data_IF_164238257688
#
_entry.id   IF_164238257688
#
_cell.length_a   1.000
_cell.length_b   1.000
_cell.length_c   1.000
_cell.angle_alpha   90.00
_cell.angle_beta   90.00
_cell.angle_gamma   90.00
#
_symmetry.space_group_name_H-M   'P 1'
#
loop_
_entity.id
_entity.type
_entity.pdbx_description
1 polymer ?
#
# COMPACT_ATOMS: atom_id res chain seq x y z
N UNK A 1 18.39 -7.18 -33.74
CA UNK A 1 18.67 -5.55 -33.74
C UNK A 1 18.97 -5.04 -32.52
N UNK A 2 19.80 -4.58 -31.99
CA UNK A 2 20.08 -4.12 -31.14
C UNK A 2 20.05 -2.49 -30.83
N UNK A 3 18.92 -1.65 -30.32
CA UNK A 3 18.55 -0.12 -30.43
C UNK A 3 19.64 0.35 -29.12
N UNK A 4 20.31 0.70 -29.55
CA UNK A 4 21.64 1.63 -29.19
C UNK A 4 20.84 3.21 -28.83
N UNK A 5 20.71 3.39 -27.62
CA UNK A 5 20.05 4.74 -27.39
C UNK A 5 21.16 5.58 -27.29
N UNK A 6 21.72 6.77 -27.63
CA UNK A 6 22.65 7.41 -27.50
C UNK A 6 22.82 7.76 -25.97
N UNK A 7 24.16 7.61 -26.11
CA UNK A 7 24.89 8.48 -24.39
C UNK A 7 24.80 9.94 -24.56
N UNK A 8 24.02 10.43 -24.14
CA UNK A 8 24.07 11.89 -24.33
C UNK A 8 22.60 12.86 -24.53
N UNK A 9 21.45 12.37 -23.41
CA UNK A 9 20.76 12.73 -22.76
C UNK A 9 20.38 12.84 -21.24
N UNK A 10 20.55 14.23 -20.22
CA UNK A 10 20.82 14.66 -19.51
C UNK A 10 22.60 15.06 -18.69
N UNK A 11 23.14 15.94 -19.23
CA UNK A 11 24.10 16.76 -17.92
C UNK A 11 22.84 17.33 -17.38
N UNK A 12 22.39 16.96 -15.96
CA UNK A 12 21.66 17.47 -15.12
C UNK A 12 22.48 18.96 -15.07
N UNK A 13 21.41 19.79 -15.82
CA UNK A 13 21.46 21.35 -15.71
C UNK A 13 21.24 21.65 -14.68
N UNK A 14 22.19 22.47 -14.30
CA UNK A 14 22.89 22.90 -12.78
C UNK A 14 22.05 24.33 -12.30
N UNK A 15 20.48 24.09 -12.48
CA UNK A 15 19.53 24.94 -12.48
C UNK A 15 19.86 25.46 -10.57
N UNK A 16 19.81 25.67 -10.14
CA UNK A 16 20.01 26.97 -8.88
C UNK A 16 18.74 26.57 -7.98
N UNK A 17 18.52 25.25 -7.53
CA UNK A 17 17.28 25.03 -6.96
C UNK A 17 17.01 26.08 -5.58
N UNK A 18 16.07 26.99 -5.70
CA UNK A 18 16.02 28.04 -5.21
C UNK A 18 15.05 27.35 -4.04
N UNK A 19 15.55 27.12 -2.61
CA UNK A 19 15.14 26.49 -1.46
C UNK A 19 14.08 27.08 -1.05
N UNK A 20 12.89 26.83 -1.10
CA UNK A 20 11.24 26.97 -0.93
C UNK A 20 11.81 26.79 0.39
N UNK A 21 11.37 27.38 1.70
CA UNK A 21 10.69 27.12 2.71
C UNK A 21 9.48 27.31 3.48
N UNK A 22 9.03 28.02 3.20
CA UNK A 22 7.65 28.17 2.61
C UNK A 22 6.59 28.44 1.93
N UNK A 23 5.01 28.23 2.52
CA UNK A 23 4.11 28.14 1.38
C UNK A 23 2.82 28.49 1.92
N UNK A 24 2.18 28.86 0.90
CA UNK A 24 0.59 29.98 1.21
C UNK A 24 0.01 28.94 0.91
N UNK A 25 -0.94 28.18 2.03
CA UNK A 25 -2.19 27.02 1.74
C UNK A 25 -3.51 28.09 1.03
N UNK A 26 -3.74 27.24 -0.35
CA UNK A 26 -4.61 27.71 -1.17
C UNK A 26 -6.03 27.66 -0.74
N UNK A 27 -6.46 27.09 0.99
CA UNK A 27 -7.61 27.04 1.50
C UNK A 27 -7.68 28.17 2.63
N UNK A 28 -6.77 27.43 3.08
CA UNK A 28 -6.79 28.84 4.71
C UNK A 28 -5.86 30.33 4.90
N UNK A 29 -5.48 30.11 3.41
CA UNK A 29 -4.23 31.60 3.25
C UNK A 29 -3.63 31.63 4.38
N UNK A 30 -2.90 31.06 4.86
CA UNK A 30 -1.86 30.83 5.67
C UNK A 30 -0.64 30.39 5.27
N UNK A 31 0.46 31.33 5.34
CA UNK A 31 1.67 31.22 5.49
C UNK A 31 2.13 29.68 6.38
N UNK A 32 2.83 28.61 5.67
CA UNK A 32 3.06 27.61 6.96
C UNK A 32 4.61 27.03 5.58
N UNK A 33 5.71 26.40 7.14
CA UNK A 33 6.49 26.14 5.76
C UNK A 33 6.37 24.46 5.41
N UNK A 34 6.94 24.20 4.85
CA UNK A 34 6.85 22.45 3.70
C UNK A 34 6.23 21.80 4.25
N UNK A 35 6.87 21.19 5.48
CA UNK A 35 6.44 20.22 6.79
C UNK A 35 4.71 20.21 7.13
N UNK A 36 4.05 21.61 6.93
CA UNK A 36 2.39 21.25 6.89
C UNK A 36 1.85 20.98 5.76
N UNK A 37 2.68 20.42 4.53
CA UNK A 37 2.19 19.98 3.45
C UNK A 37 2.04 18.45 3.39
N UNK A 38 1.39 17.95 2.19
CA UNK A 38 1.75 16.36 1.97
C UNK A 38 2.83 16.12 1.08
N UNK A 39 3.48 15.36 0.65
CA UNK A 39 4.04 15.22 -0.67
C UNK A 39 3.33 15.09 -2.08
N UNK A 40 3.66 15.77 -2.85
CA UNK A 40 3.03 15.62 -4.27
C UNK A 40 4.13 15.68 -5.22
N UNK A 41 4.49 14.13 -6.19
CA UNK A 41 5.06 14.51 -7.19
C UNK A 41 5.22 15.75 -7.93
N UNK A 42 4.28 16.21 -8.56
CA UNK A 42 4.17 17.73 -9.27
C UNK A 42 4.05 18.97 -8.72
N UNK A 43 3.87 18.98 -7.52
CA UNK A 43 3.85 19.90 -6.45
C UNK A 43 5.24 21.15 -6.55
N UNK A 44 4.76 22.54 -6.53
CA UNK A 44 6.06 23.63 -6.23
C UNK A 44 6.08 22.85 -4.87
N UNK A 45 7.35 22.53 -5.21
CA UNK A 45 8.44 22.29 -3.68
C UNK A 45 8.25 20.81 -3.44
N UNK A 46 7.57 19.94 -4.20
CA UNK A 46 7.74 18.50 -3.49
C UNK A 46 5.84 18.36 -3.02
N UNK A 47 5.53 19.64 -2.87
CA UNK A 47 4.37 19.01 -1.61
C UNK A 47 3.08 20.02 -2.75
N UNK A 48 2.08 19.26 -1.62
CA UNK A 48 0.27 19.88 -2.14
C UNK A 48 0.15 21.71 -1.96
N UNK A 49 -0.73 21.67 -2.38
CA UNK A 49 -1.02 23.41 -2.28
C UNK A 49 -2.38 23.60 -1.33
N UNK A 50 -2.57 22.59 -0.33
CA UNK A 50 -3.66 22.40 0.56
C UNK A 50 -2.71 22.09 1.69
N UNK A 51 -2.68 22.92 2.97
CA UNK A 51 -1.63 22.07 4.35
C UNK A 51 -2.78 21.26 4.41
N UNK A 52 -1.94 20.06 5.82
CA UNK A 52 -2.52 18.60 6.60
C UNK A 52 -3.61 19.13 6.78
N UNK A 53 -4.37 20.35 7.74
CA UNK A 53 -5.34 20.61 8.41
C UNK A 53 -6.69 20.85 7.41
N UNK A 54 -6.26 21.89 6.04
CA UNK A 54 -7.59 21.65 5.04
C UNK A 54 -7.32 20.36 4.54
N UNK A 55 -6.78 19.52 4.77
CA UNK A 55 -7.11 18.09 3.89
C UNK A 55 -7.64 16.95 4.55
N UNK A 56 -7.23 17.20 6.52
CA UNK A 56 -8.03 16.40 6.77
C UNK A 56 -9.54 17.05 6.83
N UNK A 57 -9.86 18.55 7.22
CA UNK A 57 -11.14 18.97 7.53
C UNK A 57 -11.99 18.76 5.80
N UNK A 58 -11.56 18.35 4.78
CA UNK A 58 -12.11 18.13 3.46
C UNK A 58 -12.30 16.42 3.67
N UNK A 59 -11.16 15.84 4.01
CA UNK A 59 -11.28 14.09 3.84
C UNK A 59 -12.85 13.81 5.40
N UNK A 60 -13.14 14.83 6.38
CA UNK A 60 -14.04 14.75 7.01
C UNK A 60 -14.91 14.97 6.72
N UNK A 61 -15.42 16.14 5.81
CA UNK A 61 -16.33 16.90 4.51
C UNK A 61 -17.00 15.86 3.92
N UNK A 62 -16.33 15.31 3.25
CA UNK A 62 -16.91 14.22 2.50
C UNK A 62 -16.86 13.17 3.04
N UNK A 63 -16.49 12.77 3.74
CA UNK A 63 -16.79 11.13 4.83
C UNK A 63 -18.52 11.53 5.14
N UNK A 64 -18.52 12.40 5.49
CA UNK A 64 -20.21 12.64 6.06
C UNK A 64 -20.83 12.90 5.03
N UNK A 65 -20.73 13.25 3.66
CA UNK A 65 -21.64 12.81 2.74
C UNK A 65 -21.89 11.52 2.09
N UNK A 66 -23.16 10.88 1.74
CA UNK A 66 -24.15 10.21 1.73
C UNK A 66 -22.81 9.10 0.51
N UNK A 67 -22.38 9.86 -0.57
CA UNK A 67 -20.74 9.07 -1.25
C UNK A 67 -20.16 8.73 -0.70
N UNK A 68 -19.70 10.02 0.54
CA UNK A 68 -18.14 8.95 1.16
C UNK A 68 -18.67 8.02 2.09
N UNK A 69 -20.06 7.92 2.65
CA UNK A 69 -20.37 6.86 3.69
C UNK A 69 -20.51 5.73 2.56
N UNK A 70 -21.13 5.76 1.13
CA UNK A 70 -20.91 4.51 0.33
C UNK A 70 -19.81 4.12 -0.54
N UNK A 71 -18.39 5.23 -0.34
CA UNK A 71 -17.50 4.88 -1.15
C UNK A 71 -17.05 3.99 0.46
N UNK A 72 -17.19 4.30 1.11
CA UNK A 72 -16.11 4.02 2.63
C UNK A 72 -16.93 2.48 2.83
N UNK A 73 -18.28 2.41 2.62
CA UNK A 73 -19.06 0.52 2.68
C UNK A 73 -18.80 -0.04 1.85
N UNK A 74 -18.13 0.23 0.61
CA UNK A 74 -17.46 -0.52 -0.61
C UNK A 74 -16.30 -0.62 -0.59
N UNK A 75 -15.35 -0.04 0.11
CA UNK A 75 -14.05 -0.29 0.37
C UNK A 75 -14.05 -1.39 1.32
N UNK A 76 -14.72 -1.59 2.44
CA UNK A 76 -14.58 -2.29 3.94
C UNK A 76 -15.45 -3.54 3.19
N UNK A 77 -16.48 -3.57 2.56
CA UNK A 77 -16.90 -4.74 1.70
C UNK A 77 -16.13 -5.36 0.66
N UNK A 78 -14.83 -4.82 0.07
CA UNK A 78 -13.55 -5.34 -0.66
C UNK A 78 -12.69 -6.50 0.33
N UNK A 79 -12.06 -5.08 1.52
CA UNK A 79 -11.55 -5.94 2.69
C UNK A 79 -12.02 -7.16 3.17
N UNK A 80 -13.21 -7.00 3.77
CA UNK A 80 -13.89 -8.57 4.20
C UNK A 80 -13.87 -9.45 3.32
N UNK A 81 -14.71 -8.76 2.36
CA UNK A 81 -14.20 -10.51 1.32
C UNK A 81 -13.13 -10.48 1.11
N UNK A 82 -12.05 -10.19 0.62
CA UNK A 82 -10.29 -10.64 0.39
C UNK A 82 -10.09 -11.16 1.41
N UNK A 83 -10.36 -10.96 3.29
CA UNK A 83 -10.30 -11.67 4.11
C UNK A 83 -10.74 -13.24 4.12
N UNK A 84 -12.16 -12.90 4.33
CA UNK A 84 -12.82 -14.35 4.36
C UNK A 84 -12.28 -15.23 2.73
N UNK A 85 -11.78 -14.78 1.75
CA UNK A 85 -11.25 -15.32 0.86
C UNK A 85 -9.66 -16.42 1.15
N UNK A 86 -8.93 -15.33 1.71
CA UNK A 86 -8.35 -15.74 2.88
C UNK A 86 -7.86 -16.72 3.48
N UNK A 87 -8.91 -16.65 4.45
CA UNK A 87 -9.58 -17.37 5.36
C UNK A 87 -9.68 -18.83 4.70
N UNK A 88 -10.39 -19.17 3.64
CA UNK A 88 -10.95 -20.01 2.98
C UNK A 88 -10.10 -20.87 2.18
N UNK A 89 -9.26 -20.02 1.24
CA UNK A 89 -7.77 -20.13 0.86
C UNK A 89 -7.17 -21.23 2.29
N UNK A 90 -6.39 -20.73 3.27
CA UNK A 90 -5.88 -21.34 4.42
C UNK A 90 -6.68 -22.21 4.50
N UNK A 91 -7.65 -22.62 4.85
CA UNK A 91 -9.00 -23.86 5.60
C UNK A 91 -8.88 -24.74 4.05
N UNK A 92 -8.51 -24.49 2.93
CA UNK A 92 -8.43 -25.52 1.84
C UNK A 92 -7.40 -26.36 2.05
N UNK A 93 -6.05 -25.13 2.28
CA UNK A 93 -4.47 -25.79 2.39
C UNK A 93 -4.09 -26.73 3.12
N UNK A 94 -5.05 -26.59 4.92
CA UNK A 94 -5.02 -27.34 5.57
C UNK A 94 -5.56 -28.29 5.53
N UNK A 95 -6.88 -28.75 5.00
CA UNK A 95 -7.81 -29.85 4.70
C UNK A 95 -7.00 -30.97 3.62
N UNK A 96 -6.27 -30.23 2.63
CA UNK A 96 -5.57 -30.69 1.78
C UNK A 96 -4.05 -31.65 2.48
N UNK A 97 -3.57 -30.68 3.16
CA UNK A 97 -2.05 -31.31 4.05
C UNK A 97 -2.89 -32.95 4.63
N UNK A 98 -4.27 -32.45 5.38
CA UNK A 98 -4.60 -33.31 6.21
C UNK A 98 -5.57 -34.71 5.02
N UNK A 99 -5.68 -34.51 3.84
CA UNK A 99 -5.68 -35.77 3.27
C UNK A 99 -4.59 -36.17 2.84
N UNK A 100 -3.21 -35.96 2.50
CA UNK A 100 -1.99 -36.07 2.20
C UNK A 100 -1.25 -36.94 3.62
N UNK A 101 -1.76 -36.39 4.66
CA UNK A 101 -1.09 -37.24 5.67
C UNK A 101 -2.18 -38.39 5.93
N UNK A 102 -3.02 -38.79 5.49
CA UNK A 102 -3.81 -40.17 5.28
C UNK A 102 -3.34 -41.09 4.42
N UNK A 103 -2.14 -40.66 3.79
CA UNK A 103 -2.01 -41.96 2.64
C UNK A 103 -0.29 -42.18 2.76
N UNK A 104 0.67 -43.48 2.96
CA UNK A 104 1.32 -44.20 3.09
C UNK A 104 2.58 -43.01 2.39
N UNK A 105 2.65 -43.02 1.11
CA UNK A 105 3.50 -42.10 0.26
C UNK A 105 3.31 -40.53 -0.02
N UNK A 106 1.58 -39.54 0.72
CA UNK A 106 2.35 -38.57 1.37
C UNK A 106 2.81 -38.38 2.77
N UNK A 107 2.97 -39.25 3.92
CA UNK A 107 3.36 -39.48 4.66
C UNK A 107 4.84 -39.39 4.52
N UNK A 108 5.37 -40.38 3.80
CA UNK A 108 6.64 -40.27 3.43
C UNK A 108 6.99 -39.32 2.58
N UNK A 109 6.58 -38.34 1.78
CA UNK A 109 6.64 -37.16 1.44
C UNK A 109 6.83 -36.03 2.44
N UNK A 110 5.83 -36.04 3.14
CA UNK A 110 5.76 -34.64 4.21
C UNK A 110 7.60 -35.07 5.51
N UNK A 111 7.63 -36.49 5.42
CA UNK A 111 8.78 -36.77 6.49
C UNK A 111 9.74 -36.37 5.87
N UNK A 112 10.02 -36.53 4.61
CA UNK A 112 11.39 -35.65 3.18
C UNK A 112 11.67 -34.11 3.93
N UNK A 113 10.38 -33.80 3.97
CA UNK A 113 10.36 -32.09 3.59
C UNK A 113 10.57 -31.59 5.16
N UNK A 114 10.73 -32.81 6.33
CA UNK A 114 10.65 -32.04 8.02
C UNK A 114 9.36 -31.13 8.24
N UNK A 115 7.92 -31.73 7.56
CA UNK A 115 6.66 -30.55 7.58
C UNK A 115 5.68 -31.63 8.62
N UNK A 116 6.15 -33.06 9.37
CA UNK A 116 6.31 -33.75 9.95
C UNK A 116 6.53 -32.66 11.43
N UNK A 117 5.76 -31.70 11.86
CA UNK A 117 6.80 -31.47 13.40
C UNK A 117 6.95 -33.08 14.00
N UNK A 118 8.16 -33.44 14.34
CA UNK A 118 8.77 -34.60 15.73
C UNK A 118 7.51 -34.63 16.50
N UNK A 119 6.61 -35.39 16.64
CA UNK A 119 5.50 -35.96 18.10
C UNK A 119 6.74 -35.83 19.10
N UNK A 120 6.43 -34.74 19.96
CA UNK A 120 6.79 -34.90 21.39
C UNK A 120 6.84 -36.34 22.02
N UNK A 121 8.44 -36.69 21.85
CA UNK A 121 8.39 -38.09 22.61
C UNK A 121 8.06 -38.04 24.10
N UNK A 122 6.80 -38.45 24.95
CA UNK A 122 6.82 -38.84 25.82
C UNK A 122 7.24 -39.23 26.62
#
# INVERSE_FOLDING_TARGET
MSTGMPDGWMAVDKYDTVEITSKVCRRCHCEMELMHFSPHATGRGGVKSTCKACCAEAAADYASTPRGRAARARANAKFVAAQKAQEAADAAYKQKIEQIKQTPAGRAMLARYGVLEASPSC
#
